data_IF_204837944165
#
_entry.id   IF_204837944165
#
_cell.length_a   1.000
_cell.length_b   1.000
_cell.length_c   1.000
_cell.angle_alpha   90.00
_cell.angle_beta   90.00
_cell.angle_gamma   90.00
#
_symmetry.space_group_name_H-M   'P 1'
#
loop_
_entity.id
_entity.type
_entity.pdbx_description
1 polymer ?
#
# COMPACT_ATOMS: atom_id res chain seq x y z
N UNK A 1 -17.16 -14.90 3.76
CA UNK A 1 -16.43 -13.79 3.36
C UNK A 1 -15.31 -14.43 2.58
N UNK A 2 -15.39 -13.79 1.21
CA UNK A 2 -14.21 -14.02 -0.05
C UNK A 2 -13.50 -12.72 0.22
N UNK A 3 -12.54 -12.97 -0.13
CA UNK A 3 -11.22 -12.13 -0.21
C UNK A 3 -10.50 -11.83 -1.64
N UNK A 4 -10.01 -11.03 -1.75
CA UNK A 4 -9.34 -10.66 -3.26
C UNK A 4 -8.59 -9.74 -3.08
N UNK A 5 -7.36 -9.58 -4.19
CA UNK A 5 -6.10 -8.65 -3.68
C UNK A 5 -6.08 -8.24 -5.46
N UNK A 6 -5.19 -6.84 -4.94
CA UNK A 6 -4.97 -6.27 -6.43
C UNK A 6 -3.87 -5.41 -6.08
N UNK A 7 -3.10 -4.90 -7.22
CA UNK A 7 -2.19 -4.28 -6.91
C UNK A 7 -2.31 -2.61 -6.80
N UNK A 8 -1.30 -1.57 -7.26
CA UNK A 8 -1.46 -0.17 -7.44
C UNK A 8 -2.90 0.48 -8.25
N UNK A 9 -3.67 1.31 -7.72
CA UNK A 9 -4.79 1.92 -8.15
C UNK A 9 -4.19 3.31 -8.82
N UNK A 10 -3.95 3.96 -7.78
CA UNK A 10 -3.28 5.36 -8.06
C UNK A 10 -4.25 6.58 -8.66
N UNK A 11 -5.66 6.26 -7.76
CA UNK A 11 -6.78 6.87 -7.89
C UNK A 11 -7.63 6.20 -9.40
N UNK A 12 -7.26 5.24 -9.58
CA UNK A 12 -8.07 4.86 -10.72
C UNK A 12 -8.70 3.69 -10.19
N UNK A 13 -9.99 3.34 -10.18
CA UNK A 13 -10.83 2.42 -9.57
C UNK A 13 -11.41 1.62 -10.75
N UNK A 14 -11.27 2.05 -11.67
CA UNK A 14 -12.33 1.29 -13.03
C UNK A 14 -12.47 -0.01 -12.88
N UNK A 15 -10.93 -0.43 -12.64
CA UNK A 15 -11.08 -2.27 -12.24
C UNK A 15 -12.21 -3.09 -11.19
N UNK A 16 -12.91 -2.22 -10.65
CA UNK A 16 -14.00 -2.77 -9.85
C UNK A 16 -15.16 -2.25 -10.53
N UNK A 17 -15.32 -1.71 -11.58
CA UNK A 17 -16.74 -2.23 -12.50
C UNK A 17 -17.15 -3.12 -13.03
N UNK A 18 -18.52 -3.39 -12.76
CA UNK A 18 -18.68 -5.06 -13.32
C UNK A 18 -18.85 -5.21 -14.38
N UNK A 19 -17.60 -4.51 -15.66
CA UNK A 19 -17.28 -5.21 -16.91
C UNK A 19 -16.24 -5.38 -16.76
N UNK A 20 -15.79 -5.52 -15.65
CA UNK A 20 -13.50 -5.52 -15.24
C UNK A 20 -14.11 -6.74 -14.19
N UNK A 21 -14.96 -6.62 -13.45
CA UNK A 21 -14.95 -7.52 -12.32
C UNK A 21 -16.15 -7.65 -11.83
N UNK A 22 -16.71 -8.97 -12.66
CA UNK A 22 -18.37 -9.58 -12.72
C UNK A 22 -18.61 -9.97 -11.18
N UNK A 23 -17.46 -11.02 -10.91
CA UNK A 23 -17.67 -11.49 -9.15
C UNK A 23 -17.84 -10.24 -8.05
N UNK A 24 -17.45 -9.18 -8.79
CA UNK A 24 -18.10 -8.05 -7.26
C UNK A 24 -19.80 -8.01 -7.64
N UNK A 25 -20.34 -8.61 -8.44
CA UNK A 25 -21.63 -8.02 -8.28
C UNK A 25 -22.47 -9.46 -7.10
N UNK A 26 -21.64 -10.23 -7.10
CA UNK A 26 -22.17 -11.61 -5.86
C UNK A 26 -21.79 -11.55 -4.70
N UNK A 27 -20.69 -9.92 -4.43
CA UNK A 27 -19.58 -9.78 -2.97
C UNK A 27 -20.67 -8.87 -2.33
N UNK A 28 -20.79 -9.27 -1.05
CA UNK A 28 -21.19 -8.28 0.01
C UNK A 28 -20.30 -7.60 0.93
N UNK A 29 -20.66 -6.52 1.83
CA UNK A 29 -19.97 -5.63 2.63
C UNK A 29 -19.14 -6.71 3.49
N UNK A 30 -19.41 -8.05 3.89
CA UNK A 30 -18.72 -9.05 4.19
C UNK A 30 -17.37 -9.63 3.39
N UNK A 31 -16.83 -9.67 2.56
CA UNK A 31 -16.04 -10.03 1.21
C UNK A 31 -15.44 -8.76 1.32
N UNK A 32 -14.08 -8.71 1.38
CA UNK A 32 -13.21 -7.50 0.85
C UNK A 32 -12.27 -7.64 -0.07
N UNK A 33 -12.04 -6.19 -0.93
CA UNK A 33 -11.32 -6.43 -2.00
C UNK A 33 -9.80 -5.72 -1.72
N UNK A 34 -8.44 -6.33 -1.35
CA UNK A 34 -7.31 -5.53 -0.89
C UNK A 34 -6.45 -4.88 -1.68
N UNK A 35 -6.74 -3.78 -1.96
CA UNK A 35 -5.17 -3.37 -2.90
C UNK A 35 -3.94 -3.47 -1.89
N UNK A 36 -2.80 -3.60 -2.82
CA UNK A 36 -1.74 -3.51 -2.67
C UNK A 36 -0.46 -2.32 -2.32
N UNK A 37 -1.24 -0.97 -1.82
CA UNK A 37 -0.38 -0.18 -2.12
C UNK A 37 -1.18 1.01 -3.25
N UNK A 38 -0.50 1.98 -2.77
CA UNK A 38 -0.48 3.20 -3.76
C UNK A 38 -1.94 3.51 -4.17
N UNK A 39 -3.04 3.92 -3.07
CA UNK A 39 -4.23 3.38 -3.33
C UNK A 39 -4.64 5.02 -4.22
N UNK A 40 -4.37 5.85 -3.95
CA UNK A 40 -4.79 6.98 -4.13
C UNK A 40 -5.77 8.08 -4.35
N UNK A 41 -6.74 6.90 -3.86
CA UNK A 41 -8.10 8.06 -3.27
C UNK A 41 -7.88 8.89 -2.32
N UNK A 42 -6.90 9.01 -1.59
CA UNK A 42 -7.10 10.15 0.02
C UNK A 42 -5.76 10.82 -0.67
N UNK A 43 -6.19 11.51 -1.68
CA UNK A 43 -4.39 12.50 -2.26
C UNK A 43 -4.79 13.80 -2.04
N UNK A 44 -6.04 14.35 -2.18
CA UNK A 44 -6.33 15.95 -1.90
C UNK A 44 -6.32 16.20 -0.62
N UNK A 45 -6.79 15.23 0.07
CA UNK A 45 -7.30 15.62 1.65
C UNK A 45 -8.60 16.68 1.82
N UNK A 46 -9.48 16.48 0.84
CA UNK A 46 -10.73 17.42 0.93
C UNK A 46 -11.80 16.86 0.16
N UNK A 47 -12.58 17.22 -0.28
CA UNK A 47 -13.62 17.42 -1.07
C UNK A 47 -13.21 17.10 -2.62
N UNK A 48 -12.26 17.21 -3.16
CA UNK A 48 -11.87 16.56 -4.33
C UNK A 48 -11.81 15.23 -4.05
N UNK A 49 -11.41 14.24 -3.17
CA UNK A 49 -11.65 13.22 -3.32
C UNK A 49 -12.78 12.64 -2.76
N UNK A 50 -14.00 13.26 -2.40
CA UNK A 50 -15.13 12.85 -2.07
C UNK A 50 -16.15 11.76 -3.35
N UNK A 51 -15.68 12.46 -4.78
CA UNK A 51 -16.68 11.73 -5.47
C UNK A 51 -16.18 10.16 -5.94
N UNK A 52 -14.49 9.68 -5.77
CA UNK A 52 -13.76 8.71 -6.05
C UNK A 52 -14.20 7.81 -4.67
N UNK A 53 -14.40 8.04 -3.33
CA UNK A 53 -14.47 7.72 -1.99
C UNK A 53 -15.68 7.33 -2.01
N UNK A 54 -16.59 8.44 -2.27
CA UNK A 54 -18.29 7.44 -2.06
C UNK A 54 -18.72 7.02 -3.60
N UNK A 55 -18.06 6.82 -4.37
CA UNK A 55 -18.35 5.58 -5.41
C UNK A 55 -17.69 4.37 -4.64
N UNK A 56 -16.57 4.31 -4.08
CA UNK A 56 -16.05 2.86 -3.52
C UNK A 56 -16.48 2.49 -2.49
N UNK A 57 -17.46 3.58 -1.81
CA UNK A 57 -18.09 3.28 -0.81
C UNK A 57 -19.56 2.67 -1.12
N UNK A 58 -19.91 2.69 -2.44
CA UNK A 58 -21.18 2.54 -2.86
C UNK A 58 -20.95 1.31 -3.25
N UNK A 59 -20.08 0.40 -3.44
CA UNK A 59 -19.52 -1.00 -3.94
C UNK A 59 -20.32 -2.07 -2.80
N UNK A 60 -21.03 -3.05 -3.59
CA UNK A 60 -21.13 -4.02 -2.41
C UNK A 60 -20.15 -4.89 -1.15
N UNK A 61 -19.13 -4.87 -1.97
CA UNK A 61 -17.78 -5.22 -0.91
C UNK A 61 -17.13 -3.89 -0.13
N UNK A 62 -16.30 -4.62 0.77
CA UNK A 62 -15.38 -3.55 1.56
C UNK A 62 -13.87 -3.86 0.60
N UNK A 63 -13.74 -2.70 0.73
CA UNK A 63 -12.41 -1.62 -0.11
C UNK A 63 -10.95 -2.05 1.33
N UNK A 64 -10.31 -2.29 1.23
CA UNK A 64 -9.46 -2.14 2.00
C UNK A 64 -7.54 -1.67 1.48
N UNK A 65 -6.91 -1.28 1.88
CA UNK A 65 -5.72 -1.09 1.12
C UNK A 65 -4.58 -0.74 2.16
N UNK A 66 -3.70 -1.16 2.04
CA UNK A 66 -1.87 -0.87 2.94
C UNK A 66 -1.81 0.31 2.10
N UNK A 67 -1.03 0.89 2.72
CA UNK A 67 -0.16 2.50 1.92
C UNK A 67 0.55 2.20 1.03
N UNK A 68 0.67 2.93 0.04
CA UNK A 68 2.33 2.74 -0.45
C UNK A 68 3.12 4.41 -0.69
N UNK A 69 3.66 4.38 -1.65
CA UNK A 69 4.49 5.29 -1.58
C UNK A 69 4.03 6.68 -2.23
N UNK A 70 2.78 6.17 -3.02
CA UNK A 70 2.23 7.33 -3.46
C UNK A 70 0.79 7.51 -2.93
N UNK A 71 1.11 8.25 -1.44
CA UNK A 71 -0.29 8.87 -0.60
C UNK A 71 -0.12 9.85 0.02
N UNK A 72 -1.29 10.51 0.24
CA UNK A 72 -1.22 11.68 1.00
C UNK A 72 -0.74 11.59 2.50
N UNK A 73 0.05 11.20 3.27
CA UNK A 73 -0.06 10.58 4.92
C UNK A 73 -0.38 11.72 5.32
N UNK A 74 -0.11 13.11 4.87
CA UNK A 74 -0.56 14.30 6.28
C UNK A 74 -2.22 14.27 5.83
N UNK A 75 -3.02 14.13 4.68
CA UNK A 75 -4.44 13.64 4.90
C UNK A 75 -4.80 12.45 5.52
N UNK A 76 -3.89 10.77 5.51
CA UNK A 76 -4.19 9.89 6.20
C UNK A 76 -4.00 10.16 7.72
N UNK A 77 -3.28 11.07 7.64
CA UNK A 77 -3.23 11.17 9.57
C UNK A 77 -4.69 11.55 10.10
N UNK A 78 -5.04 12.20 9.47
CA UNK A 78 -6.61 13.16 10.15
C UNK A 78 -7.68 11.90 10.16
N UNK A 79 -7.46 10.90 9.69
CA UNK A 79 -8.67 9.75 9.85
C UNK A 79 -8.57 9.37 11.13
N UNK A 80 -9.82 8.50 11.81
CA UNK A 80 -9.75 7.77 13.44
C UNK A 80 -8.96 6.78 12.95
N UNK A 81 -8.48 6.33 14.19
CA UNK A 81 -7.95 4.19 14.49
C UNK A 81 -8.91 3.80 14.90
N UNK A 82 -9.40 2.75 14.71
CA UNK A 82 -10.33 2.07 15.14
C UNK A 82 -9.80 0.77 14.75
N UNK A 83 -10.31 -0.41 15.52
CA UNK A 83 -9.73 -1.54 15.56
C UNK A 83 -11.11 -2.41 14.50
N UNK A 84 -10.52 -3.53 13.65
CA UNK A 84 -10.83 -4.08 12.85
C UNK A 84 -10.39 -5.39 12.56
N UNK A 85 -11.28 -6.83 12.81
CA UNK A 85 -10.70 -8.09 12.25
C UNK A 85 -9.51 -8.02 14.02
N UNK A 86 -9.08 -7.72 14.63
CA UNK A 86 -7.94 -7.78 15.95
C UNK A 86 -7.02 -6.90 15.46
N UNK A 87 -6.23 -5.94 14.03
CA UNK A 87 -5.82 -5.16 13.86
C UNK A 87 -6.17 -3.67 13.50
N UNK A 88 -5.05 -2.84 13.54
CA UNK A 88 -5.87 -1.09 13.24
C UNK A 88 -6.12 -0.43 12.10
N UNK A 89 -7.57 0.36 11.97
CA UNK A 89 -7.69 0.52 11.01
C UNK A 89 -7.63 1.67 10.48
N UNK A 90 -7.70 3.01 9.64
CA UNK A 90 -8.30 3.68 10.07
C UNK A 90 -9.23 3.97 8.49
N UNK A 91 -10.49 4.05 8.79
CA UNK A 91 -11.93 3.91 8.31
C UNK A 91 -11.90 5.35 7.58
N UNK A 92 -11.57 5.25 6.32
CA UNK A 92 -11.90 6.52 5.21
C UNK A 92 -13.11 6.77 4.86
N UNK A 93 -13.98 5.60 4.43
CA UNK A 93 -15.32 5.43 4.49
C UNK A 93 -15.60 4.19 5.61
N UNK A 94 -16.96 3.99 6.12
CA UNK A 94 -18.07 3.30 6.43
C UNK A 94 -16.79 1.84 5.98
N UNK A 95 -16.63 1.05 5.08
CA UNK A 95 -16.45 -0.14 3.67
C UNK A 95 -15.12 0.33 2.93
N UNK A 96 -14.69 1.68 3.38
CA UNK A 96 -13.08 2.28 3.00
C UNK A 96 -12.10 2.14 3.60
N UNK A 97 -11.21 0.89 3.96
CA UNK A 97 -10.57 1.11 5.36
C UNK A 97 -9.13 0.73 4.98
N UNK A 98 -8.39 1.50 5.65
CA UNK A 98 -6.55 1.74 5.22
C UNK A 98 -6.50 1.03 6.01
N UNK A 99 -5.46 -0.58 6.34
CA UNK A 99 -4.92 -1.27 6.88
C UNK A 99 -3.56 -1.17 7.44
N UNK A 100 -3.74 -0.57 8.50
CA UNK A 100 -2.29 0.40 9.15
C UNK A 100 -0.97 -0.28 9.39
N UNK A 101 0.36 -0.29 9.26
CA UNK A 101 1.24 -1.11 8.83
C UNK A 101 1.66 -2.19 10.46
N UNK A 102 2.41 -3.11 9.99
CA UNK A 102 2.73 -4.00 10.91
C UNK A 102 1.23 -4.45 11.97
N UNK A 103 0.21 -4.63 10.79
CA UNK A 103 -0.69 -5.48 11.74
C UNK A 103 -1.18 -6.47 11.53
N UNK A 104 -1.55 -7.32 11.97
CA UNK A 104 -2.27 -8.95 12.11
C UNK A 104 -3.77 -8.65 12.24
N UNK A 105 -4.57 -9.05 10.84
CA UNK A 105 -6.34 -9.56 11.00
C UNK A 105 -6.19 -10.62 10.91
N UNK A 106 -7.76 -11.33 11.61
CA UNK A 106 -7.74 -11.96 11.36
C UNK A 106 -9.61 -12.20 10.57
N UNK A 107 -9.24 -12.94 9.40
CA UNK A 107 -9.82 -12.84 8.10
C UNK A 107 -10.51 -14.32 7.85
N UNK A 108 -12.12 -14.54 8.07
CA UNK A 108 -12.41 -15.90 7.13
C UNK A 108 -11.37 -16.89 8.01
N UNK A 109 -10.55 -16.99 9.58
CA UNK A 109 -10.41 -17.75 10.55
C UNK A 109 -8.44 -18.24 9.76
N UNK A 110 -8.35 -17.01 9.16
CA UNK A 110 -6.86 -16.89 8.31
C UNK A 110 -6.21 -15.34 8.97
N UNK A 111 -5.06 -15.51 9.34
CA UNK A 111 -4.34 -14.29 10.16
C UNK A 111 -3.64 -14.06 8.59
N UNK A 112 -3.56 -12.34 8.51
CA UNK A 112 -3.17 -11.47 7.30
C UNK A 112 -2.19 -10.60 7.87
N UNK A 113 -1.06 -10.84 7.81
CA UNK A 113 0.35 -9.63 8.44
C UNK A 113 0.07 -8.30 7.00
N UNK A 114 -0.31 -6.86 7.49
CA UNK A 114 0.18 -6.23 6.80
C UNK A 114 1.46 -5.26 6.98
N UNK A 115 1.69 -4.64 5.72
CA UNK A 115 3.00 -3.91 6.01
C UNK A 115 3.11 -2.98 4.70
N UNK A 116 2.81 -1.60 5.06
CA UNK A 116 3.01 -0.73 3.82
C UNK A 116 4.21 -0.07 3.61
N UNK A 117 3.97 0.62 2.66
CA UNK A 117 5.29 1.78 2.39
C UNK A 117 6.31 1.23 1.07
N UNK A 118 6.70 1.90 0.24
CA UNK A 118 7.82 1.56 -0.06
C UNK A 118 8.90 3.19 -0.62
N UNK A 119 10.23 2.87 -0.73
CA UNK A 119 10.98 3.91 -1.28
C UNK A 119 10.38 4.54 -2.56
N UNK A 120 10.42 5.43 -3.07
CA UNK A 120 10.03 6.38 -4.53
C UNK A 120 11.26 6.54 -4.86
N UNK A 121 11.39 6.03 -6.22
CA UNK A 121 12.63 5.95 -7.05
C UNK A 121 12.99 7.13 -7.97
N UNK A 122 11.71 7.92 -7.78
CA UNK A 122 11.79 9.13 -9.13
C UNK A 122 11.82 10.81 -8.26
N UNK A 123 13.03 10.50 -7.32
CA UNK A 123 13.71 11.43 -6.66
C UNK A 123 14.92 11.62 -7.10
N UNK A 124 15.95 11.39 -8.04
CA UNK A 124 16.96 11.22 -8.44
C UNK A 124 17.51 12.83 -8.28
N UNK A 125 17.23 13.58 -8.68
CA UNK A 125 17.06 14.79 -8.47
C UNK A 125 16.56 16.36 -7.61
N UNK A 126 16.25 14.91 -6.22
CA UNK A 126 16.29 15.67 -5.61
C UNK A 126 14.29 15.67 -4.70
N UNK A 127 14.15 16.13 -3.22
CA UNK A 127 13.34 16.66 -2.82
C UNK A 127 13.05 18.01 -2.24
N UNK A 128 12.21 19.12 -2.87
CA UNK A 128 12.50 20.32 -3.42
C UNK A 128 11.21 20.53 -1.75
N UNK A 129 12.02 21.35 -0.38
CA UNK A 129 10.56 22.04 0.44
C UNK A 129 10.30 23.56 -0.12
N UNK A 130 9.16 23.39 0.43
CA UNK A 130 8.38 24.74 0.00
C UNK A 130 8.97 26.00 1.00
N UNK A 131 9.55 25.68 1.52
CA UNK A 131 10.54 26.73 2.96
C UNK A 131 11.61 26.86 2.35
N UNK A 132 11.85 26.19 1.87
CA UNK A 132 13.50 26.52 0.60
C UNK A 132 12.91 28.44 0.03
N UNK A 133 14.13 29.13 0.59
CA UNK A 133 14.09 30.34 0.14
C UNK A 133 14.58 30.09 -1.62
N UNK A 134 15.15 29.20 -2.08
CA UNK A 134 15.59 28.79 -3.75
C UNK A 134 14.30 28.23 -4.29
N UNK A 135 13.03 27.84 -3.51
CA UNK A 135 12.52 26.87 -3.95
C UNK A 135 11.98 27.21 -5.90
N UNK A 136 11.62 28.30 -5.82
CA UNK A 136 10.95 28.61 -7.05
C UNK A 136 12.36 28.08 -8.58
N UNK A 137 13.44 28.82 -7.88
CA UNK A 137 14.64 29.12 -9.09
C UNK A 137 15.04 27.52 -8.90
N UNK A 138 14.81 26.43 -7.99
CA UNK A 138 15.16 25.51 -8.04
C UNK A 138 13.65 24.55 -8.84
N UNK A 139 13.00 24.84 -8.62
CA UNK A 139 11.55 24.44 -8.89
C UNK A 139 11.71 24.62 -10.62
N UNK A 140 11.74 25.50 -10.79
CA UNK A 140 11.99 26.28 -12.29
C UNK A 140 13.14 25.56 -13.76
N UNK A 141 14.23 25.40 -12.91
CA UNK A 141 15.51 24.63 -13.34
C UNK A 141 15.19 23.66 -13.67
N UNK A 142 14.78 22.76 -12.45
CA UNK A 142 14.63 20.89 -12.47
C UNK A 142 12.86 20.59 -13.66
N UNK A 143 12.25 22.07 -13.85
CA UNK A 143 10.91 21.92 -14.95
C UNK A 143 11.54 21.67 -16.16
N UNK A 144 12.83 22.65 -16.59
CA UNK A 144 13.15 22.93 -17.47
C UNK A 144 14.24 21.39 -17.69
N UNK A 145 14.88 20.78 -17.28
CA UNK A 145 15.22 19.43 -17.45
C UNK A 145 14.43 18.40 -17.73
N UNK A 146 15.24 17.90 -18.76
CA UNK A 146 14.57 16.88 -19.55
C UNK A 146 14.75 15.31 -18.41
N UNK A 147 13.30 14.88 -18.55
CA UNK A 147 13.54 13.66 -17.56
C UNK A 147 13.53 14.10 -16.23
N UNK A 148 13.50 14.84 -15.69
CA UNK A 148 13.96 15.59 -14.20
C UNK A 148 12.64 14.27 -13.59
N UNK A 149 13.58 13.56 -12.05
CA UNK A 149 12.71 13.11 -11.25
C UNK A 149 12.88 13.88 -9.67
N UNK A 150 12.04 14.44 -9.60
CA UNK A 150 11.98 15.88 -8.63
C UNK A 150 10.45 15.25 -8.11
N UNK A 151 10.29 15.38 -6.42
CA UNK A 151 9.11 15.39 -5.98
C UNK A 151 8.90 16.83 -5.20
N UNK A 152 8.10 17.38 -3.99
CA UNK A 152 7.76 18.51 -3.62
C UNK A 152 7.30 17.69 -1.87
N UNK A 153 8.23 17.80 -1.12
CA UNK A 153 7.69 17.58 0.47
C UNK A 153 6.68 18.07 0.60
N UNK A 154 5.52 17.20 1.46
CA UNK A 154 4.12 17.36 1.54
C UNK A 154 3.51 17.54 0.73
N UNK A 155 3.31 17.62 -0.79
CA UNK A 155 2.57 18.13 -1.45
C UNK A 155 2.95 16.97 -2.83
N UNK A 156 3.83 15.79 -2.92
CA UNK A 156 4.00 14.76 -4.26
C UNK A 156 5.16 13.99 -3.46
N UNK A 157 5.60 14.16 -2.24
CA UNK A 157 6.18 13.07 -1.29
C UNK A 157 6.18 13.31 0.21
N UNK A 158 6.03 12.27 0.46
CA UNK A 158 6.17 12.25 2.14
C UNK A 158 7.46 11.52 3.00
N UNK A 159 7.96 12.03 3.64
CA UNK A 159 9.51 10.69 4.42
C UNK A 159 8.22 9.46 4.82
N UNK A 160 7.20 9.62 5.43
CA UNK A 160 6.09 8.69 5.96
C UNK A 160 5.95 7.63 5.00
N UNK A 161 6.53 7.95 3.91
CA UNK A 161 6.27 6.55 2.67
C UNK A 161 7.23 5.15 3.27
N UNK A 162 8.34 5.95 4.11
CA UNK A 162 8.83 4.94 4.83
C UNK A 162 8.40 4.61 6.48
N UNK A 163 7.91 3.14 7.04
CA UNK A 163 7.52 2.65 8.28
C UNK A 163 8.53 3.96 9.28
N UNK A 164 8.17 4.21 10.08
CA UNK A 164 8.75 4.56 11.23
C UNK A 164 9.37 3.89 12.26
N UNK A 165 10.27 3.98 13.09
CA UNK A 165 10.72 2.89 14.14
C UNK A 165 9.84 2.25 15.12
N UNK A 166 8.63 3.17 15.43
CA UNK A 166 7.09 2.48 16.20
C UNK A 166 6.60 1.59 15.30
N UNK A 167 6.46 1.85 14.13
CA UNK A 167 5.74 0.89 12.96
C UNK A 167 6.71 -0.29 13.21
N UNK A 168 7.64 -0.04 13.15
CA UNK A 168 8.87 -1.59 12.76
C UNK A 168 9.15 -2.51 14.23
N UNK A 169 8.74 -1.95 15.51
CA UNK A 169 8.30 -2.58 16.48
C UNK A 169 6.95 -3.19 16.91
N UNK A 170 6.16 -2.11 16.40
CA UNK A 170 4.80 -2.65 16.52
C UNK A 170 4.71 -3.85 15.57
N UNK A 171 5.36 -3.78 14.38
CA UNK A 171 5.39 -5.22 13.13
C UNK A 171 5.83 -6.55 13.64
N UNK A 172 6.88 -6.70 14.95
CA UNK A 172 7.63 -7.19 14.78
C UNK A 172 6.82 -8.39 16.46
N UNK A 173 6.29 -7.18 17.12
CA UNK A 173 5.35 -7.34 18.70
C UNK A 173 4.42 -8.37 17.98
N UNK A 174 3.56 -7.57 16.60
CA UNK A 174 2.49 -8.58 16.32
C UNK A 174 2.94 -9.61 15.67
N UNK A 175 4.00 -10.24 14.97
CA UNK A 175 4.77 -10.98 14.43
C UNK A 175 4.98 -12.21 15.61
N UNK A 176 5.49 -11.59 16.64
CA UNK A 176 5.86 -12.58 17.66
C UNK A 176 4.44 -12.68 18.55
N UNK A 177 3.63 -11.90 18.33
CA UNK A 177 2.32 -12.20 18.94
C UNK A 177 1.44 -13.33 18.57
N UNK A 178 1.95 -13.71 17.16
CA UNK A 178 1.44 -15.30 16.29
C UNK A 178 2.81 -16.26 15.91
N UNK A 179 4.12 -16.28 16.99
CA UNK A 179 4.97 -17.37 16.98
C UNK A 179 5.62 -17.19 15.58
N UNK A 180 5.71 -16.39 14.82
CA UNK A 180 5.73 -15.51 13.27
C UNK A 180 5.44 -16.35 12.31
N UNK A 181 3.74 -17.11 12.56
CA UNK A 181 3.03 -18.35 11.66
C UNK A 181 1.80 -16.92 11.08
N UNK A 182 1.95 -16.95 10.01
CA UNK A 182 1.07 -15.96 9.40
C UNK A 182 -0.04 -16.56 8.25
N UNK A 183 -1.15 -16.79 7.72
CA UNK A 183 -1.18 -17.24 6.37
C UNK A 183 -1.20 -16.49 4.87
N UNK A 184 -1.05 -15.14 5.43
CA UNK A 184 -0.80 -14.52 4.41
C UNK A 184 0.05 -13.22 4.51
N UNK A 185 0.85 -12.73 3.81
CA UNK A 185 1.42 -11.24 4.13
C UNK A 185 1.10 -10.36 2.44
N UNK A 186 0.63 -9.58 3.16
CA UNK A 186 0.55 -8.27 2.44
C UNK A 186 1.20 -7.08 2.72
N UNK A 187 1.77 -7.16 1.52
CA UNK A 187 2.67 -5.54 1.36
C UNK A 187 2.53 -4.30 -0.19
N UNK A 188 3.05 -3.13 -0.08
CA UNK A 188 3.44 -2.88 -1.02
C UNK A 188 4.71 -3.23 -1.87
N UNK A 189 6.16 -2.68 -1.19
CA UNK A 189 6.90 -3.36 -1.56
C UNK A 189 7.41 -5.33 -1.69
N UNK A 190 8.85 -5.27 -1.74
CA UNK A 190 8.79 -6.90 -2.02
C UNK A 190 10.44 -6.66 -1.01
N UNK A 191 10.70 -8.30 -0.26
CA UNK A 191 11.42 -8.51 0.70
C UNK A 191 13.10 -7.80 -0.35
N UNK A 192 14.14 -7.64 0.60
CA UNK A 192 15.38 -7.32 -0.67
C UNK A 192 15.90 -8.14 -1.66
N UNK A 193 15.96 -9.66 -0.96
CA UNK A 193 15.96 -10.38 -2.35
C UNK A 193 15.30 -10.20 -3.78
N UNK A 194 13.90 -9.72 -3.36
CA UNK A 194 13.03 -9.81 -4.47
C UNK A 194 12.62 -8.78 -5.13
N UNK A 195 13.09 -7.71 -4.69
CA UNK A 195 13.14 -6.31 -4.60
C UNK A 195 14.23 -6.18 -6.22
N UNK A 196 15.19 -6.39 -5.71
CA UNK A 196 16.68 -6.64 -6.56
C UNK A 196 16.68 -6.91 -7.76
N UNK A 197 15.38 -7.88 -7.68
CA UNK A 197 15.29 -8.43 -9.32
C UNK A 197 14.34 -7.58 -10.36
N UNK A 198 13.87 -6.71 -9.83
CA UNK A 198 12.87 -5.83 -10.62
C UNK A 198 13.32 -4.71 -11.42
N UNK A 199 14.76 -4.02 -10.61
CA UNK A 199 15.37 -3.01 -11.40
C UNK A 199 16.71 -2.61 -11.01
N UNK A 200 17.54 -2.12 -11.82
CA UNK A 200 19.24 -2.05 -11.48
C UNK A 200 19.34 -0.71 -10.67
N UNK A 201 18.01 -0.03 -10.39
CA UNK A 201 17.87 1.17 -9.38
C UNK A 201 17.30 0.64 -8.02
N UNK A 202 16.87 -0.58 -7.72
CA UNK A 202 16.42 -0.75 -6.86
C UNK A 202 17.66 -1.02 -6.04
N UNK A 203 18.05 -0.46 -4.51
CA UNK A 203 18.70 -0.66 -3.51
C UNK A 203 17.93 -0.85 -2.29
N UNK A 204 18.64 -1.62 -2.00
CA UNK A 204 17.99 -2.36 -0.80
C UNK A 204 18.31 -1.54 0.66
N UNK A 205 16.95 -0.80 1.24
CA UNK A 205 16.62 0.09 1.74
C UNK A 205 15.75 -0.64 3.39
N UNK A 206 15.98 0.20 4.47
CA UNK A 206 15.15 0.13 5.91
C UNK A 206 14.23 -1.23 6.07
N UNK A 207 13.00 -0.35 5.16
CA UNK A 207 11.70 -1.82 4.84
C UNK A 207 12.02 -2.97 3.99
N UNK A 208 12.85 -3.09 2.90
CA UNK A 208 12.87 -3.94 2.21
C UNK A 208 13.90 -5.14 2.97
N UNK A 209 15.06 -4.30 3.98
CA UNK A 209 15.13 -5.48 4.69
C UNK A 209 15.04 -5.57 6.10
N UNK A 210 13.62 -5.04 6.44
CA UNK A 210 12.80 -5.17 7.44
C UNK A 210 11.83 -6.79 6.78
N UNK A 211 11.55 -6.29 5.56
CA UNK A 211 10.63 -7.40 4.74
C UNK A 211 11.45 -8.60 4.75
N UNK A 212 12.91 -8.61 4.61
CA UNK A 212 13.95 -9.80 4.39
C UNK A 212 13.89 -10.07 5.69
N UNK A 213 13.78 -9.98 6.39
CA UNK A 213 14.03 -10.30 8.00
C UNK A 213 12.45 -11.32 8.48
N UNK A 214 11.54 -10.60 8.10
CA UNK A 214 10.06 -11.10 8.12
C UNK A 214 9.97 -11.82 6.69
N UNK A 215 10.43 -12.50 5.86
CA UNK A 215 10.40 -13.60 5.16
C UNK A 215 11.31 -14.57 4.92
N UNK A 216 12.80 -14.46 5.78
CA UNK A 216 13.71 -15.33 6.52
C UNK A 216 12.97 -16.09 8.03
N UNK A 217 12.04 -15.54 8.61
CA UNK A 217 11.83 -15.62 9.96
C UNK A 217 10.27 -16.62 9.82
N UNK A 218 9.22 -15.98 8.91
CA UNK A 218 8.15 -16.41 9.32
C UNK A 218 7.49 -17.17 8.56
N UNK A 219 6.78 -18.50 8.67
CA UNK A 219 5.85 -19.10 8.12
C UNK A 219 4.57 -18.44 7.44
N UNK A 220 4.54 -18.86 6.15
CA UNK A 220 3.13 -18.25 5.49
C UNK A 220 3.11 -19.44 4.23
N UNK A 221 1.99 -19.04 4.22
CA UNK A 221 1.41 -19.46 2.54
C UNK A 221 1.91 -18.63 1.52
N UNK A 222 1.16 -17.37 1.85
CA UNK A 222 1.64 -16.84 -0.01
C UNK A 222 1.62 -15.09 0.77
N UNK A 223 2.71 -14.64 0.04
CA UNK A 223 2.84 -13.22 0.04
C UNK A 223 2.69 -12.77 -1.11
N UNK A 224 1.56 -11.26 -0.90
CA UNK A 224 1.06 -10.53 -2.10
C UNK A 224 1.65 -9.31 -2.00
N UNK A 225 2.15 -8.40 -3.08
CA UNK A 225 2.76 -6.74 -3.23
C UNK A 225 2.35 -6.35 -4.72
N UNK A 226 2.48 -5.04 -4.75
CA UNK A 226 2.71 -4.68 -5.70
C UNK A 226 3.57 -3.86 -6.00
N UNK A 227 3.58 -2.44 -6.40
CA UNK A 227 4.88 -1.59 -6.62
C UNK A 227 5.26 -1.45 -7.77
N UNK A 228 5.35 -2.71 -8.49
CA UNK A 228 6.49 -3.29 -9.23
C UNK A 228 5.73 -2.89 -10.88
N UNK A 229 4.47 -2.74 -10.62
CA UNK A 229 3.58 -2.35 -12.04
C UNK A 229 3.40 -3.47 -13.28
N UNK A 230 3.60 -4.65 -12.37
CA UNK A 230 3.13 -5.98 -13.25
C UNK A 230 2.79 -7.18 -12.23
N UNK A 231 2.08 -8.09 -13.38
CA UNK A 231 1.21 -9.12 -12.51
C UNK A 231 2.26 -10.13 -13.04
N UNK A 232 2.86 -10.96 -11.60
CA UNK A 232 3.71 -12.03 -11.88
C UNK A 232 3.61 -12.91 -10.80
N UNK A 233 3.51 -14.43 -10.75
CA UNK A 233 4.04 -15.35 -9.91
C UNK A 233 5.87 -15.03 -10.13
N UNK A 234 6.53 -14.86 -8.49
CA UNK A 234 8.13 -14.71 -8.43
C UNK A 234 8.49 -16.34 -8.01
N UNK A 235 7.44 -17.07 -7.30
CA UNK A 235 7.94 -18.34 -7.22
C UNK A 235 6.57 -18.75 -6.70
N UNK A 236 6.50 -20.27 -5.81
CA UNK A 236 5.50 -20.33 -5.61
C UNK A 236 4.33 -20.27 -4.60
N UNK A 237 5.01 -18.86 -3.35
CA UNK A 237 4.86 -18.62 -2.67
C UNK A 237 4.79 -16.49 -2.69
N UNK A 238 5.23 -16.31 -3.47
CA UNK A 238 5.44 -14.71 -3.57
C UNK A 238 4.87 -14.23 -5.01
N UNK A 239 3.07 -13.66 -4.97
CA UNK A 239 2.85 -12.91 -6.05
C UNK A 239 2.67 -11.70 -6.11
N UNK A 240 3.48 -10.73 -7.51
CA UNK A 240 3.33 -9.65 -7.26
C UNK A 240 2.06 -8.91 -8.85
N UNK A 241 1.27 -8.23 -7.89
CA UNK A 241 0.02 -7.75 -8.16
C UNK A 241 0.00 -6.58 -8.81
N UNK A 242 -0.56 -5.86 -10.39
CA UNK A 242 -0.90 -4.75 -10.59
C UNK A 242 -2.36 -4.48 -10.91
N UNK A 243 -2.78 -4.92 -12.09
CA UNK A 243 -4.13 -4.54 -12.45
C UNK A 243 -4.65 -5.78 -12.10
N UNK A 244 -4.65 -6.82 -12.33
CA UNK A 244 -5.63 -8.08 -11.81
C UNK A 244 -6.03 -8.22 -10.56
N UNK A 245 -7.23 -8.51 -10.31
CA UNK A 245 -8.17 -8.54 -8.83
C UNK A 245 -7.84 -10.35 -9.05
N UNK A 246 -7.14 -10.64 -7.88
CA UNK A 246 -6.90 -12.60 -7.95
C UNK A 246 -7.82 -12.69 -6.42
N UNK A 247 -8.97 -14.02 -6.46
CA UNK A 247 -9.25 -14.75 -5.50
C UNK A 247 -8.15 -15.24 -4.69
N UNK A 248 -7.71 -15.02 -3.28
CA UNK A 248 -6.84 -15.20 -2.79
C UNK A 248 -7.98 -16.45 -1.40
N UNK A 249 -8.96 -16.03 -1.15
CA UNK A 249 -9.57 -17.37 -0.42
C UNK A 249 -11.83 -17.21 -0.77
#
# INVERSE_FOLDING_TARGET
MKIFATGDTHGNFERFRPEYFPEGRELTEEDVVIILGDFGGVWFGDERDDEALDWLEGLPFTVAFVSGNHENYDALERYPVETWHGGRVQPIRPHVLHLMRGQAFELAGLTFFTMGGAASHDIEDGILSLDDPNFERKYWMLQRKERARFRIDHLSWWKEELPSDEEYVEARKNLDAHDWAVDYILTHCAPTSIALQFSRHNVADRLTDFLQEVKDRAQYHYWLFGHYHDNKAIDTKHILLWEQIVQIL
#
